data_IF_964858968021
#
_entry.id   IF_964858968021
#
_cell.length_a   1.000
_cell.length_b   1.000
_cell.length_c   1.000
_cell.angle_alpha   90.00
_cell.angle_beta   90.00
_cell.angle_gamma   90.00
#
_symmetry.space_group_name_H-M   'P 1'
#
loop_
_entity.id
_entity.type
_entity.pdbx_description
1 polymer ?
#
# COMPACT_ATOMS: atom_id res chain seq x y z
N UNK A 1 -25.82 34.78 5.19
CA UNK A 1 -25.33 34.01 7.07
C UNK A 1 -23.97 34.18 7.33
N UNK A 2 -23.43 34.03 8.58
CA UNK A 2 -21.49 33.46 8.77
C UNK A 2 -22.20 31.96 9.44
N UNK A 3 -20.88 31.47 9.57
CA UNK A 3 -20.90 30.21 10.06
C UNK A 3 -21.09 30.18 11.30
N UNK A 4 -20.21 30.90 12.63
CA UNK A 4 -21.24 30.72 13.69
C UNK A 4 -21.93 31.43 13.93
N UNK A 5 -23.19 32.25 13.44
CA UNK A 5 -24.42 32.87 13.11
C UNK A 5 -25.15 31.24 12.90
N UNK A 6 -24.92 30.65 12.10
CA UNK A 6 -25.41 29.68 11.24
C UNK A 6 -25.17 28.29 12.39
N UNK A 7 -24.36 28.26 13.13
CA UNK A 7 -24.34 26.97 14.53
C UNK A 7 -25.01 27.88 15.64
N UNK A 8 -25.08 28.81 15.88
CA UNK A 8 -25.83 29.51 16.86
C UNK A 8 -26.76 29.25 16.50
N UNK A 9 -27.44 29.66 15.38
CA UNK A 9 -29.50 29.48 15.08
C UNK A 9 -29.60 28.02 14.96
N UNK A 10 -29.21 27.31 14.48
CA UNK A 10 -29.04 25.53 14.94
C UNK A 10 -29.00 25.25 16.51
N UNK A 11 -28.77 26.08 17.02
CA UNK A 11 -28.24 25.04 18.79
C UNK A 11 -27.52 24.07 19.17
N UNK A 12 -26.37 23.97 17.97
CA UNK A 12 -25.34 23.10 18.14
C UNK A 12 -24.55 23.61 19.06
N UNK A 13 -23.85 22.44 19.99
CA UNK A 13 -22.91 22.10 20.77
C UNK A 13 -21.15 22.67 19.92
N UNK A 14 -20.89 22.84 20.84
CA UNK A 14 -19.25 23.23 20.18
C UNK A 14 -18.68 22.09 19.29
N UNK A 15 -18.80 20.97 19.70
CA UNK A 15 -18.23 19.84 18.90
C UNK A 15 -19.73 19.09 18.41
N UNK A 16 -20.06 19.32 17.05
CA UNK A 16 -21.30 18.87 16.46
C UNK A 16 -20.94 17.77 14.74
N UNK A 17 -21.54 16.91 14.68
CA UNK A 17 -21.26 16.25 13.45
C UNK A 17 -22.26 16.95 12.46
N UNK A 18 -22.43 15.86 11.34
CA UNK A 18 -23.38 16.12 10.45
C UNK A 18 -25.09 15.78 10.67
N UNK A 19 -24.57 14.84 11.44
CA UNK A 19 -26.07 14.14 12.10
C UNK A 19 -26.69 14.81 13.07
N UNK A 20 -25.83 15.86 13.61
CA UNK A 20 -26.54 17.03 14.94
C UNK A 20 -26.85 17.61 14.01
N UNK A 21 -26.18 18.56 12.92
CA UNK A 21 -26.55 19.15 12.18
C UNK A 21 -28.51 19.00 11.30
N UNK A 22 -28.44 17.70 11.10
CA UNK A 22 -29.92 16.94 10.39
C UNK A 22 -30.81 17.30 11.52
N UNK A 23 -30.44 16.50 12.54
CA UNK A 23 -31.53 16.25 13.76
C UNK A 23 -31.63 17.69 14.03
N UNK A 24 -31.04 18.86 14.52
CA UNK A 24 -31.68 20.02 14.93
C UNK A 24 -32.31 20.83 14.21
N UNK A 25 -31.85 20.63 12.68
CA UNK A 25 -32.47 20.81 11.82
C UNK A 25 -34.06 20.72 11.45
N UNK A 26 -34.07 19.63 11.98
CA UNK A 26 -35.71 18.54 11.80
C UNK A 26 -36.46 19.33 12.96
N UNK A 27 -36.15 19.46 13.76
CA UNK A 27 -36.09 19.61 15.28
C UNK A 27 -37.02 21.29 15.55
N UNK A 28 -35.74 21.95 14.41
CA UNK A 28 -36.24 23.79 14.53
C UNK A 28 -37.49 23.64 13.75
N UNK A 29 -37.10 22.92 11.85
CA UNK A 29 -38.31 23.15 11.12
C UNK A 29 -39.52 22.28 11.49
N UNK A 30 -39.57 21.66 12.58
CA UNK A 30 -41.07 20.75 12.58
C UNK A 30 -41.69 21.96 13.80
N UNK A 31 -40.51 22.85 14.97
CA UNK A 31 -41.48 23.44 15.75
C UNK A 31 -41.78 25.39 14.95
N UNK A 32 -41.25 25.84 13.78
CA UNK A 32 -41.10 26.70 13.37
C UNK A 32 -41.91 26.82 11.79
N UNK A 33 -42.59 25.79 11.45
CA UNK A 33 -43.11 25.48 9.94
C UNK A 33 -44.79 26.52 9.93
N UNK A 34 -44.56 26.86 9.10
CA UNK A 34 -45.57 27.81 8.73
C UNK A 34 -46.98 27.09 8.69
N UNK A 35 -46.75 26.52 8.14
CA UNK A 35 -48.18 25.56 8.12
C UNK A 35 -48.82 24.76 9.63
N UNK A 36 -48.08 25.17 10.39
CA UNK A 36 -48.12 24.83 12.12
C UNK A 36 -48.41 26.18 12.78
N UNK A 37 -48.86 27.37 11.88
CA UNK A 37 -48.82 28.36 12.73
C UNK A 37 -46.86 29.11 13.08
N UNK A 38 -46.00 28.46 13.04
CA UNK A 38 -44.86 28.95 13.08
C UNK A 38 -44.41 30.02 12.14
N UNK A 39 -43.07 31.18 12.13
CA UNK A 39 -42.46 32.19 11.62
C UNK A 39 -42.01 31.67 10.63
N UNK A 40 -42.40 32.35 9.19
CA UNK A 40 -41.78 32.20 8.07
C UNK A 40 -40.49 32.93 8.09
N UNK A 41 -40.50 33.88 8.68
CA UNK A 41 -38.60 34.49 8.70
C UNK A 41 -37.81 33.57 9.18
N UNK A 42 -38.08 33.25 10.52
CA UNK A 42 -37.08 32.49 11.70
C UNK A 42 -37.21 30.65 10.53
N UNK A 43 -37.91 30.48 10.05
CA UNK A 43 -37.75 29.58 8.84
C UNK A 43 -36.51 29.24 7.77
N UNK A 44 -36.85 30.60 7.44
CA UNK A 44 -35.82 31.14 6.11
C UNK A 44 -34.18 30.64 6.86
N UNK A 45 -34.31 31.30 7.96
CA UNK A 45 -32.97 31.74 8.80
C UNK A 45 -32.37 30.02 8.99
N UNK A 46 -33.45 29.38 9.53
CA UNK A 46 -32.72 27.81 9.81
C UNK A 46 -32.08 27.01 8.43
N UNK A 47 -33.06 27.14 7.44
CA UNK A 47 -33.15 26.71 5.74
C UNK A 47 -31.19 27.18 5.23
N UNK A 48 -31.08 28.57 5.90
CA UNK A 48 -30.03 29.22 5.18
C UNK A 48 -29.00 28.82 6.33
N UNK A 49 -29.18 28.56 7.52
CA UNK A 49 -27.92 28.03 8.29
C UNK A 49 -27.71 26.66 7.73
N UNK A 50 -28.53 25.82 7.54
CA UNK A 50 -28.18 24.64 7.29
C UNK A 50 -27.59 24.36 5.68
N UNK A 51 -28.08 25.34 4.78
CA UNK A 51 -27.09 25.68 3.35
C UNK A 51 -25.53 25.69 3.67
N UNK A 52 -25.64 27.03 4.69
CA UNK A 52 -23.62 27.44 4.93
C UNK A 52 -23.19 26.06 5.59
N UNK A 53 -23.39 25.39 6.39
CA UNK A 53 -23.02 24.51 7.00
C UNK A 53 -22.49 23.54 5.92
N UNK A 54 -23.27 22.72 5.70
CA UNK A 54 -23.27 21.93 4.10
C UNK A 54 -22.62 22.14 3.06
N UNK A 55 -22.41 23.54 2.60
CA UNK A 55 -21.68 24.11 1.55
C UNK A 55 -19.82 24.22 2.55
N UNK A 56 -19.47 24.08 3.60
CA UNK A 56 -18.73 24.03 4.62
C UNK A 56 -17.97 23.12 4.88
N UNK A 57 -19.09 21.66 4.63
CA UNK A 57 -18.43 20.07 4.90
C UNK A 57 -18.42 19.29 3.50
N UNK A 58 -18.96 20.10 2.63
CA UNK A 58 -18.51 19.61 0.92
C UNK A 58 -17.62 20.21 0.31
N UNK A 59 -17.20 21.21 1.01
CA UNK A 59 -15.54 21.87 0.54
C UNK A 59 -14.55 21.27 1.44
N UNK A 60 -14.47 21.29 2.89
CA UNK A 60 -13.51 20.48 3.53
C UNK A 60 -13.06 18.66 3.35
N UNK A 61 -14.73 18.14 2.89
CA UNK A 61 -14.73 16.65 2.59
C UNK A 61 -13.84 16.71 0.30
N UNK A 62 -14.12 17.98 0.00
CA UNK A 62 -13.22 18.06 -1.14
C UNK A 62 -11.82 18.51 -1.24
N UNK A 63 -11.40 19.05 -0.48
CA UNK A 63 -10.24 18.90 0.08
C UNK A 63 -9.24 17.57 0.51
N UNK A 64 -10.05 16.84 1.02
CA UNK A 64 -10.07 15.47 1.48
C UNK A 64 -9.84 14.75 0.83
N UNK A 65 -10.39 15.19 -0.73
CA UNK A 65 -10.95 13.72 -1.65
C UNK A 65 -9.60 13.87 -2.60
N UNK A 66 -9.18 15.47 -2.76
CA UNK A 66 -8.22 15.51 -3.90
C UNK A 66 -7.03 14.69 -2.92
N UNK A 67 -6.71 15.39 -1.76
CA UNK A 67 -5.68 14.95 -1.16
C UNK A 67 -5.40 13.39 -1.40
N UNK A 68 -6.21 12.95 -0.58
CA UNK A 68 -6.70 11.25 -1.63
C UNK A 68 -5.90 10.82 -2.80
N UNK A 69 -6.36 11.65 -3.58
CA UNK A 69 -6.43 11.45 -5.19
C UNK A 69 -5.10 11.29 -5.43
N UNK A 70 -4.22 12.70 -4.75
CA UNK A 70 -2.70 12.83 -4.76
C UNK A 70 -1.57 11.90 -4.13
N UNK A 71 -2.41 11.51 -3.70
CA UNK A 71 -1.63 9.99 -2.12
C UNK A 71 -1.49 8.99 -2.76
N UNK A 72 -2.52 8.73 -3.74
CA UNK A 72 -2.85 7.71 -4.34
C UNK A 72 -1.90 7.76 -5.81
N UNK A 73 -2.03 8.79 -6.30
CA UNK A 73 -1.14 8.85 -7.85
C UNK A 73 0.18 8.77 -7.52
N UNK A 74 0.89 9.05 -6.08
CA UNK A 74 2.16 9.25 -5.73
C UNK A 74 2.50 7.25 -5.23
N UNK A 75 1.55 6.78 -4.53
CA UNK A 75 1.64 5.52 -4.82
C UNK A 75 2.00 4.71 -5.98
N UNK A 76 0.98 5.13 -6.67
CA UNK A 76 1.30 4.51 -7.68
C UNK A 76 2.39 4.93 -8.89
N UNK A 77 2.75 5.53 -8.64
CA UNK A 77 4.51 6.18 -9.44
C UNK A 77 5.40 5.52 -8.59
N UNK A 78 5.18 5.17 -7.32
CA UNK A 78 6.41 4.55 -6.28
C UNK A 78 6.12 3.31 -6.48
N UNK A 79 4.69 2.09 -6.85
CA UNK A 79 4.81 1.34 -7.37
C UNK A 79 5.57 0.63 -8.53
N UNK A 80 5.42 1.71 -9.74
CA UNK A 80 5.98 1.00 -11.03
C UNK A 80 7.66 1.42 -10.77
N UNK A 81 8.22 2.19 -9.88
CA UNK A 81 9.46 2.22 -9.92
C UNK A 81 10.20 1.07 -9.09
N UNK A 82 9.27 0.70 -8.11
CA UNK A 82 9.62 -0.87 -7.50
C UNK A 82 9.73 -2.15 -8.58
N UNK A 83 8.93 -2.03 -9.21
CA UNK A 83 8.79 -2.90 -10.51
C UNK A 83 10.01 -3.02 -11.63
N UNK A 84 10.73 -1.63 -11.63
CA UNK A 84 12.26 -1.43 -12.31
C UNK A 84 12.93 -2.35 -11.26
N UNK A 85 12.96 -1.85 -10.29
CA UNK A 85 13.97 -2.29 -9.39
C UNK A 85 14.10 -3.90 -9.46
N UNK A 86 12.95 -4.33 -9.34
CA UNK A 86 13.06 -5.99 -8.94
C UNK A 86 13.47 -6.45 -10.33
N UNK A 87 13.02 -5.92 -11.61
CA UNK A 87 13.66 -6.16 -12.56
C UNK A 87 15.10 -6.47 -13.08
N UNK A 88 15.39 -5.51 -12.24
CA UNK A 88 17.21 -5.19 -12.17
C UNK A 88 17.60 -6.28 -11.06
N UNK A 89 16.98 -6.72 -9.94
CA UNK A 89 17.62 -7.94 -9.39
C UNK A 89 16.81 -9.03 -9.97
N UNK A 90 16.18 -9.39 -10.48
CA UNK A 90 15.71 -10.99 -11.20
C UNK A 90 17.06 -10.65 -11.97
N UNK A 91 17.35 -10.06 -13.15
CA UNK A 91 18.50 -10.02 -14.07
C UNK A 91 19.96 -10.49 -13.20
N UNK A 92 20.17 -9.90 -12.04
CA UNK A 92 21.41 -9.83 -11.55
C UNK A 92 21.37 -11.15 -10.85
N UNK A 93 20.44 -11.72 -10.26
CA UNK A 93 20.34 -13.35 -9.89
C UNK A 93 20.19 -14.20 -10.92
N UNK A 94 19.74 -13.86 -12.21
CA UNK A 94 19.99 -14.96 -13.49
C UNK A 94 20.94 -15.28 -13.69
N UNK A 95 22.19 -13.76 -13.52
CA UNK A 95 23.90 -13.95 -13.69
C UNK A 95 24.51 -14.28 -13.13
N UNK A 96 24.23 -14.22 -11.56
CA UNK A 96 24.93 -14.73 -10.45
C UNK A 96 24.63 -16.08 -10.88
N UNK A 97 23.62 -16.73 -10.94
CA UNK A 97 23.05 -18.21 -10.86
C UNK A 97 24.03 -18.69 -12.07
N UNK A 98 24.04 -18.36 -13.02
CA UNK A 98 24.60 -18.79 -13.94
C UNK A 98 25.99 -18.84 -14.26
N UNK A 99 26.53 -18.13 -13.26
CA UNK A 99 28.04 -17.83 -13.27
C UNK A 99 28.68 -18.74 -11.91
N UNK A 100 27.55 -19.64 -11.30
CA UNK A 100 27.59 -20.07 -10.12
C UNK A 100 27.75 -21.76 -10.46
N UNK A 101 26.80 -21.91 -11.01
CA UNK A 101 26.60 -22.91 -11.87
C UNK A 101 27.15 -23.38 -13.31
N UNK A 102 27.80 -22.63 -13.98
CA UNK A 102 29.18 -22.81 -14.70
C UNK A 102 29.97 -22.65 -14.07
N UNK A 103 30.41 -22.56 -12.94
CA UNK A 103 32.11 -22.46 -12.40
C UNK A 103 31.75 -24.44 -11.54
N UNK A 104 30.60 -24.45 -11.27
CA UNK A 104 30.15 -26.10 -10.62
C UNK A 104 30.28 -26.87 -11.82
N UNK A 105 29.81 -26.76 -13.08
CA UNK A 105 29.82 -27.60 -13.71
C UNK A 105 31.01 -27.83 -14.45
N UNK A 106 31.72 -26.88 -14.29
CA UNK A 106 32.97 -26.56 -15.06
C UNK A 106 33.92 -27.87 -13.54
N UNK A 107 34.17 -27.89 -12.49
CA UNK A 107 34.21 -28.19 -11.29
C UNK A 107 33.90 -29.35 -11.30
N UNK A 108 32.63 -29.87 -11.29
CA UNK A 108 32.40 -31.17 -11.41
C UNK A 108 33.10 -32.07 -13.17
N UNK A 109 32.55 -31.87 -13.95
CA UNK A 109 33.71 -32.52 -14.81
C UNK A 109 35.33 -32.39 -15.22
N UNK A 110 35.82 -31.74 -14.44
CA UNK A 110 36.92 -32.03 -14.00
C UNK A 110 37.20 -33.07 -13.00
N UNK A 111 36.70 -32.98 -12.01
CA UNK A 111 36.53 -34.45 -11.53
C UNK A 111 36.00 -35.21 -11.49
N UNK A 112 35.04 -35.53 -12.92
CA UNK A 112 34.87 -36.87 -13.27
C UNK A 112 36.22 -37.28 -14.15
N UNK A 113 36.64 -36.38 -14.63
CA UNK A 113 37.99 -36.56 -15.75
C UNK A 113 39.23 -37.27 -14.78
N UNK A 114 39.45 -36.67 -13.90
CA UNK A 114 40.66 -36.87 -12.59
C UNK A 114 40.30 -38.34 -12.06
N UNK A 115 38.60 -38.36 -12.00
CA UNK A 115 38.31 -39.45 -11.40
C UNK A 115 38.20 -40.99 -12.50
N UNK A 116 37.95 -40.76 -13.68
CA UNK A 116 38.31 -41.56 -14.82
C UNK A 116 39.54 -41.86 -15.04
N UNK A 117 40.66 -40.83 -15.04
CA UNK A 117 42.29 -41.25 -15.45
C UNK A 117 42.42 -41.40 -14.15
N UNK A 118 42.25 -41.09 -13.35
CA UNK A 118 42.54 -42.04 -11.62
C UNK A 118 42.13 -43.96 -11.48
N UNK A 119 40.97 -43.88 -12.03
CA UNK A 119 40.36 -45.36 -12.21
C UNK A 119 41.27 -46.50 -13.02
N UNK A 120 41.45 -45.59 -14.62
CA UNK A 120 42.17 -45.62 -15.49
C UNK A 120 43.75 -46.52 -15.41
N UNK A 121 44.54 -45.72 -14.30
CA UNK A 121 45.51 -46.03 -14.04
C UNK A 121 45.85 -47.05 -13.01
N UNK A 122 44.52 -46.96 -11.90
CA UNK A 122 44.31 -48.23 -10.93
C UNK A 122 44.01 -49.47 -11.68
N UNK A 123 43.91 -49.62 -12.58
CA UNK A 123 43.05 -50.51 -13.34
C UNK A 123 44.77 -51.12 -13.94
N UNK A 124 45.61 -50.63 -14.62
CA UNK A 124 46.90 -50.10 -14.88
C UNK A 124 47.82 -50.87 -14.16
N UNK A 125 47.80 -50.07 -12.77
CA UNK A 125 48.81 -50.59 -11.62
C UNK A 125 48.64 -51.08 -10.48
N UNK A 126 48.80 -52.40 -10.39
CA UNK A 126 48.35 -53.33 -9.19
C UNK A 126 48.17 -52.39 -8.39
N UNK A 127 47.18 -52.37 -7.04
CA UNK A 127 47.34 -51.47 -5.95
C UNK A 127 47.14 -50.10 -6.12
N UNK A 128 46.14 -50.03 -4.89
CA UNK A 128 46.22 -48.26 -4.38
C UNK A 128 45.78 -47.97 -2.79
N UNK A 129 46.34 -46.96 -2.17
CA UNK A 129 46.45 -47.23 -0.48
C UNK A 129 44.81 -46.90 -0.35
N UNK A 130 44.56 -47.23 0.75
CA UNK A 130 43.21 -46.59 1.43
C UNK A 130 43.17 -45.19 2.00
N UNK A 131 43.98 -44.25 2.36
CA UNK A 131 44.49 -42.92 2.49
C UNK A 131 43.63 -41.68 1.69
N UNK A 132 43.33 -42.43 0.08
CA UNK A 132 42.90 -41.62 -1.36
C UNK A 132 41.12 -41.70 -0.90
N UNK A 133 40.48 -42.33 -0.47
CA UNK A 133 39.28 -42.44 0.05
C UNK A 133 38.93 -41.48 0.98
N UNK A 134 39.00 -40.80 1.87
CA UNK A 134 39.15 -39.68 2.85
C UNK A 134 39.03 -38.09 2.07
N UNK A 135 39.44 -37.99 0.88
CA UNK A 135 39.31 -36.86 -0.07
C UNK A 135 38.25 -37.04 -0.51
N UNK A 136 37.50 -38.58 -0.94
CA UNK A 136 36.47 -38.28 -1.78
C UNK A 136 34.90 -38.24 -1.61
N UNK A 137 34.73 -38.34 -0.46
CA UNK A 137 33.40 -38.23 0.46
C UNK A 137 33.58 -36.32 1.19
N UNK A 138 32.18 -35.76 0.89
CA UNK A 138 32.17 -34.29 1.39
C UNK A 138 31.72 -34.47 2.79
N UNK A 139 32.50 -33.97 3.43
CA UNK A 139 31.73 -33.71 5.00
C UNK A 139 30.59 -32.84 5.23
#
# INVERSE_FOLDING_TARGET
>A
MNYNEAVDILELPENYNESDINRSFRKLASKYHPDKGGDSEYMKKIIEAKQVLDQENLKNTGLTVKQLEIALQTIETKKTELEKYERVVRKLESVATTRVVGSLKSKKSMAYIASASFLGATFLSKEVPKEIFLYLLPT
#
